data_IF_027397005250
#
_entry.id   IF_027397005250
#
_cell.length_a   1.000
_cell.length_b   1.000
_cell.length_c   1.000
_cell.angle_alpha   90.00
_cell.angle_beta   90.00
_cell.angle_gamma   90.00
#
_symmetry.space_group_name_H-M   'P 1'
#
loop_
_entity.id
_entity.type
_entity.pdbx_description
1 polymer ?
#
# COMPACT_ATOMS: atom_id res chain seq x y z
N UNK A 1 -1.44 -7.23 -17.29
CA UNK A 1 -2.59 -7.66 -16.47
C UNK A 1 -2.74 -7.21 -14.70
N UNK A 2 -4.00 -6.52 -14.18
CA UNK A 2 -3.33 -6.53 -12.65
C UNK A 2 -4.23 -7.95 -12.14
N UNK A 3 -3.68 -8.63 -11.25
CA UNK A 3 -4.48 -9.55 -10.42
C UNK A 3 -6.31 -9.54 -9.95
N UNK A 4 -6.74 -10.64 -9.82
CA UNK A 4 -7.72 -10.31 -8.98
C UNK A 4 -7.99 -10.25 -7.68
N UNK A 5 -8.85 -8.59 -7.37
CA UNK A 5 -8.61 -7.93 -5.97
C UNK A 5 -9.79 -8.42 -5.54
N UNK A 6 -9.31 -8.81 -3.93
CA UNK A 6 -10.05 -9.38 -2.84
C UNK A 6 -9.99 -7.83 -2.19
N UNK A 7 -11.02 -7.50 -1.79
CA UNK A 7 -11.51 -6.16 -1.28
C UNK A 7 -12.60 -5.84 0.39
N UNK A 8 -12.43 -5.42 1.18
CA UNK A 8 -13.30 -5.19 2.33
C UNK A 8 -13.89 -3.77 2.19
N UNK A 9 -14.95 -3.71 3.18
CA UNK A 9 -15.49 -2.46 3.48
C UNK A 9 -16.02 -2.29 4.80
N UNK A 10 -15.13 -1.16 5.35
CA UNK A 10 -15.74 -1.05 6.88
C UNK A 10 -16.22 0.36 7.02
N UNK A 11 -16.90 0.89 7.70
CA UNK A 11 -17.97 1.89 8.20
C UNK A 11 -18.87 2.42 7.30
N UNK A 12 -19.26 3.26 7.23
CA UNK A 12 -20.59 4.47 6.41
C UNK A 12 -20.45 5.45 6.46
N UNK A 13 -19.34 6.25 6.89
CA UNK A 13 -19.37 7.23 7.03
C UNK A 13 -19.19 8.11 5.56
N UNK A 14 -19.51 9.28 5.89
CA UNK A 14 -19.94 10.37 4.38
C UNK A 14 -18.34 10.46 3.41
N UNK A 15 -17.21 9.89 4.05
CA UNK A 15 -15.80 10.55 3.37
C UNK A 15 -15.38 9.01 2.82
N UNK A 16 -14.72 8.71 1.49
CA UNK A 16 -14.45 8.08 1.26
C UNK A 16 -12.74 7.89 1.49
N UNK A 17 -12.44 6.64 1.71
CA UNK A 17 -11.08 6.11 1.75
C UNK A 17 -10.52 4.55 1.72
N UNK A 18 -9.51 4.96 0.95
CA UNK A 18 -8.56 3.55 0.56
C UNK A 18 -7.44 2.87 1.79
N UNK A 19 -7.38 2.19 2.26
CA UNK A 19 -6.17 1.85 2.91
C UNK A 19 -5.59 0.46 2.23
N UNK A 20 -4.29 0.74 2.51
CA UNK A 20 -3.52 -0.28 1.74
C UNK A 20 -2.55 -1.26 2.90
N UNK A 21 -2.71 -1.89 2.88
CA UNK A 21 -1.69 -3.03 4.38
C UNK A 21 -0.25 -2.75 3.82
N UNK A 22 0.47 -3.33 4.90
CA UNK A 22 1.82 -3.45 5.09
C UNK A 22 2.06 -4.89 4.42
N UNK A 23 3.30 -4.95 3.90
CA UNK A 23 3.52 -6.87 3.57
C UNK A 23 3.53 -7.87 4.99
N UNK A 24 3.05 -9.21 4.29
CA UNK A 24 2.90 -9.68 4.93
C UNK A 24 1.53 -9.78 6.02
N UNK A 25 0.53 -8.95 5.57
CA UNK A 25 -0.71 -8.73 6.20
C UNK A 25 -1.45 -8.65 5.26
N UNK A 26 -3.20 -8.42 5.69
CA UNK A 26 -3.88 -8.58 4.10
C UNK A 26 -5.19 -7.15 4.71
N UNK A 27 -6.21 -7.17 4.04
CA UNK A 27 -7.00 -6.31 4.31
C UNK A 27 -7.65 -6.41 5.67
N UNK A 28 -7.67 -7.02 6.17
CA UNK A 28 -8.43 -7.42 7.69
C UNK A 28 -7.91 -6.60 8.99
N UNK A 29 -6.52 -5.93 8.37
CA UNK A 29 -5.77 -5.58 9.50
C UNK A 29 -6.44 -4.31 9.85
N UNK A 30 -7.22 -3.49 9.13
CA UNK A 30 -7.75 -2.40 8.99
C UNK A 30 -8.96 -2.02 10.11
N UNK A 31 -9.51 -3.25 10.43
CA UNK A 31 -10.43 -4.20 11.00
C UNK A 31 -11.18 -2.85 12.30
N UNK A 32 -9.73 -2.20 13.08
CA UNK A 32 -9.81 -1.59 14.39
C UNK A 32 -10.15 -0.27 14.15
N UNK A 33 -9.39 0.12 12.68
CA UNK A 33 -9.46 1.25 12.68
C UNK A 33 -10.63 1.60 11.77
N UNK A 34 -11.41 1.14 10.75
CA UNK A 34 -12.64 0.88 10.41
C UNK A 34 -13.69 0.99 11.08
N UNK A 35 -13.58 0.27 12.16
CA UNK A 35 -14.97 0.28 13.76
C UNK A 35 -14.63 1.41 14.58
N UNK A 36 -13.01 2.24 14.69
CA UNK A 36 -13.02 3.35 15.24
C UNK A 36 -13.72 4.50 14.35
N UNK A 37 -13.61 4.49 12.85
CA UNK A 37 -13.70 5.67 12.61
C UNK A 37 -14.84 5.26 11.49
N UNK A 38 -15.79 4.74 11.83
CA UNK A 38 -17.63 3.94 11.20
C UNK A 38 -18.44 5.16 10.40
N UNK A 39 -18.45 6.13 11.63
CA UNK A 39 -19.32 6.87 10.90
C UNK A 39 -18.78 8.14 10.16
N UNK A 40 -17.23 8.18 10.21
CA UNK A 40 -16.43 9.83 9.33
C UNK A 40 -16.18 8.88 8.07
N UNK A 41 -15.61 7.91 7.94
CA UNK A 41 -15.02 6.91 6.79
C UNK A 41 -16.27 5.97 6.49
N UNK A 42 -16.04 5.49 5.29
CA UNK A 42 -16.49 4.66 4.47
C UNK A 42 -14.78 3.75 4.12
N UNK A 43 -14.62 2.99 4.54
CA UNK A 43 -13.09 2.39 4.24
C UNK A 43 -13.48 1.57 3.37
N UNK A 44 -12.51 1.86 2.72
CA UNK A 44 -12.00 0.35 1.38
C UNK A 44 -10.74 -0.10 1.55
N UNK A 45 -10.67 -1.31 2.14
CA UNK A 45 -9.09 -1.87 2.43
C UNK A 45 -9.17 -3.13 0.96
N UNK A 46 -7.88 -3.51 0.66
CA UNK A 46 -7.54 -4.60 -0.46
C UNK A 46 -6.55 -5.05 0.16
N UNK A 47 -6.79 -6.48 -0.43
CA UNK A 47 -5.26 -7.50 -0.40
C UNK A 47 -4.28 -7.09 -1.49
N UNK A 48 -3.21 -6.43 -1.12
CA UNK A 48 -2.10 -6.37 -1.95
C UNK A 48 -1.88 -7.79 -2.91
N UNK A 49 -1.33 -7.60 -3.92
CA UNK A 49 -0.81 -9.26 -4.60
C UNK A 49 -0.37 -10.25 -3.89
N UNK A 50 -0.75 -11.51 -4.04
CA UNK A 50 0.02 -12.46 -3.62
C UNK A 50 -0.42 -12.72 -2.09
N UNK A 51 -1.36 -11.45 -1.05
CA UNK A 51 -1.18 -11.55 -0.12
C UNK A 51 -3.35 -11.38 0.23
N UNK A 52 -3.59 -12.22 1.17
CA UNK A 52 -5.09 -12.50 1.69
C UNK A 52 -5.68 -13.55 0.83
N UNK A 53 -6.93 -12.84 -0.36
CA UNK A 53 -7.57 -13.49 -1.12
C UNK A 53 -7.46 -12.95 -2.63
N UNK A 54 -6.55 -12.17 -2.87
CA UNK A 54 -6.26 -11.34 -4.21
C UNK A 54 -5.29 -12.33 -4.65
N UNK A 55 -5.33 -12.77 -6.21
CA UNK A 55 -4.96 -13.15 -6.84
C UNK A 55 -3.18 -12.88 -6.94
N UNK A 56 -2.62 -13.98 -7.81
CA UNK A 56 -1.30 -14.19 -7.36
C UNK A 56 -0.65 -12.92 -8.54
N UNK A 57 0.89 -12.51 -8.17
CA UNK A 57 1.49 -11.92 -9.47
C UNK A 57 2.05 -12.64 -9.96
N UNK A 58 2.24 -13.05 -11.28
CA UNK A 58 2.73 -13.86 -12.36
C UNK A 58 4.29 -13.51 -12.49
N UNK A 59 4.98 -12.85 -11.11
CA UNK A 59 6.63 -12.41 -11.54
C UNK A 59 6.77 -11.72 -12.86
N UNK A 60 6.15 -11.08 -13.07
CA UNK A 60 6.77 -10.15 -14.55
C UNK A 60 6.66 -8.44 -14.22
N UNK A 61 7.74 -8.05 -14.39
CA UNK A 61 7.60 -7.06 -13.80
C UNK A 61 8.11 -6.42 -12.40
N UNK A 62 7.20 -4.97 -12.31
CA UNK A 62 7.67 -4.85 -10.49
C UNK A 62 6.19 -5.16 -9.26
N UNK A 63 6.88 -5.65 -8.38
CA UNK A 63 5.13 -5.97 -7.87
C UNK A 63 4.68 -4.75 -7.39
N UNK A 64 5.61 -3.56 -7.25
CA UNK A 64 4.80 -2.25 -6.62
C UNK A 64 4.62 -1.65 -7.54
N UNK A 65 4.60 -1.84 -8.85
CA UNK A 65 3.82 -1.35 -9.97
C UNK A 65 2.11 -2.25 -10.05
N UNK A 66 2.40 -3.59 -10.11
CA UNK A 66 1.19 -4.11 -9.64
C UNK A 66 0.11 -3.50 -9.10
N UNK A 67 0.79 -3.67 -7.52
CA UNK A 67 0.09 -3.18 -6.35
C UNK A 67 -0.37 -1.47 -6.69
N UNK A 68 0.38 -0.79 -6.98
CA UNK A 68 0.06 0.59 -7.82
C UNK A 68 -1.65 0.48 -8.51
N UNK A 69 -1.05 -0.15 -9.35
CA UNK A 69 -2.43 -0.29 -10.48
C UNK A 69 -3.91 -1.03 -9.72
N UNK A 70 -3.10 -1.81 -9.38
CA UNK A 70 -4.83 -2.85 -8.49
C UNK A 70 -5.04 -1.60 -7.62
N UNK A 71 -4.75 -0.82 -6.82
CA UNK A 71 -4.91 0.54 -5.94
C UNK A 71 -5.55 1.63 -6.92
N UNK A 72 -5.07 1.96 -7.51
CA UNK A 72 -5.79 2.72 -9.20
C UNK A 72 -6.94 2.24 -9.03
N UNK A 73 -6.99 1.22 -9.81
CA UNK A 73 -8.04 1.10 -9.97
C UNK A 73 -9.54 0.84 -9.20
N UNK A 74 -9.09 0.86 -7.98
CA UNK A 74 -10.27 1.02 -6.87
C UNK A 74 -10.33 2.94 -6.51
N UNK A 75 -9.89 3.88 -7.13
CA UNK A 75 -10.41 5.06 -7.50
C UNK A 75 -11.19 5.35 -7.82
N UNK A 76 -12.45 5.16 -7.89
CA UNK A 76 -13.20 6.53 -8.34
C UNK A 76 -13.68 7.42 -8.38
N UNK A 77 -13.07 8.58 -7.29
CA UNK A 77 -13.28 9.47 -6.96
C UNK A 77 -12.15 9.85 -5.88
N UNK A 78 -11.76 11.58 -5.78
CA UNK A 78 -10.69 11.90 -4.82
C UNK A 78 -11.03 11.04 -3.02
N UNK A 79 -10.48 10.26 -3.18
CA UNK A 79 -10.17 9.46 -1.70
C UNK A 79 -9.19 10.14 -0.84
N UNK A 80 -9.36 9.86 0.38
CA UNK A 80 -8.25 9.71 1.15
C UNK A 80 -7.68 8.26 1.21
N UNK A 81 -6.08 8.76 1.41
CA UNK A 81 -5.29 7.03 1.13
C UNK A 81 -4.65 6.88 2.67
N UNK A 82 -4.75 6.04 3.44
CA UNK A 82 -4.42 5.21 4.22
C UNK A 82 -3.27 4.06 4.09
N UNK A 83 -1.80 4.68 3.60
CA UNK A 83 -1.02 2.95 3.74
C UNK A 83 0.29 2.98 4.94
N UNK A 84 0.64 1.86 4.86
CA UNK A 84 1.28 1.13 6.23
C UNK A 84 2.52 0.83 5.43
N UNK A 85 3.64 0.94 6.13
CA UNK A 85 4.93 0.35 5.54
C UNK A 85 5.19 0.27 4.25
N UNK A 86 5.12 -0.74 3.36
CA UNK A 86 4.62 -1.00 1.89
C UNK A 86 4.01 -0.54 1.15
N UNK A 87 2.30 -0.47 1.32
CA UNK A 87 0.99 0.04 1.56
C UNK A 87 1.51 1.46 1.69
N UNK A 88 2.62 2.31 2.47
CA UNK A 88 2.38 3.80 2.23
C UNK A 88 3.50 4.29 1.17
N UNK A 89 4.16 3.67 0.50
CA UNK A 89 4.68 3.47 -0.36
C UNK A 89 3.86 4.10 -1.54
N UNK A 90 3.01 3.10 -1.78
CA UNK A 90 1.68 2.49 -2.93
C UNK A 90 1.08 4.15 -2.70
N UNK A 91 0.36 4.47 -1.75
CA UNK A 91 -0.12 5.57 -1.35
C UNK A 91 0.37 6.91 -1.90
N UNK A 92 2.04 6.84 -1.20
CA UNK A 92 2.90 8.39 -1.44
C UNK A 92 3.09 7.95 -3.42
N UNK A 93 2.84 7.28 -3.86
CA UNK A 93 2.96 6.68 -5.09
C UNK A 93 1.70 7.38 -5.93
N UNK A 94 1.02 6.97 -5.63
CA UNK A 94 -0.38 7.33 -6.31
C UNK A 94 -0.54 9.03 -6.49
N UNK A 95 -0.11 9.17 -4.78
CA UNK A 95 -0.56 11.18 -4.72
C UNK A 95 0.07 11.47 -5.76
N UNK A 96 1.73 11.21 -6.41
CA UNK A 96 2.36 12.03 -7.12
C UNK A 96 1.97 11.56 -8.50
N UNK A 97 1.51 10.35 -8.78
CA UNK A 97 1.31 9.99 -10.25
C UNK A 97 -0.04 10.36 -10.46
N UNK A 98 -1.06 10.77 -9.65
CA UNK A 98 -2.60 10.70 -9.48
C UNK A 98 -3.42 11.51 -8.58
N UNK A 99 -2.70 12.75 -8.41
CA UNK A 99 -3.05 13.90 -7.99
C UNK A 99 -4.44 14.37 -7.41
N UNK A 100 -5.32 14.27 -8.50
CA UNK A 100 -6.93 14.35 -8.94
C UNK A 100 -7.52 13.76 -8.10
N UNK A 101 -7.41 12.22 -7.72
CA UNK A 101 -7.88 11.47 -7.37
C UNK A 101 -7.64 11.05 -5.81
N UNK A 102 -6.62 11.99 -5.16
CA UNK A 102 -5.98 11.61 -3.86
C UNK A 102 -6.19 13.34 -3.20
N UNK A 103 -7.05 12.94 -2.03
CA UNK A 103 -7.38 14.20 -1.31
C UNK A 103 -6.54 14.62 -0.47
N UNK A 104 -5.92 13.19 0.18
CA UNK A 104 -5.04 13.26 1.43
C UNK A 104 -4.09 11.54 1.57
N UNK A 105 -2.93 11.78 2.02
CA UNK A 105 -2.61 10.82 2.79
C UNK A 105 -2.36 10.68 3.92
N UNK A 106 -2.23 9.58 4.43
CA UNK A 106 -1.55 9.24 5.60
C UNK A 106 -0.71 8.01 5.61
N UNK A 107 0.80 8.07 6.21
CA UNK A 107 1.90 7.12 5.76
C UNK A 107 2.16 6.85 7.18
N UNK A 108 1.77 5.58 7.24
CA UNK A 108 2.51 4.73 9.07
C UNK A 108 3.59 4.03 8.50
N UNK A 109 4.88 3.87 8.88
CA UNK A 109 6.17 3.77 8.84
C UNK A 109 6.34 3.72 7.56
N UNK A 110 6.25 4.38 6.89
CA UNK A 110 6.74 4.66 5.52
C UNK A 110 8.55 3.93 4.98
N UNK A 111 8.34 2.73 3.95
CA UNK A 111 10.33 2.24 3.65
C UNK A 111 9.92 2.99 2.47
N UNK A 112 10.57 4.17 2.85
CA UNK A 112 10.76 5.20 1.88
C UNK A 112 12.58 5.09 1.74
N UNK A 113 13.03 4.25 1.40
CA UNK A 113 14.55 4.11 1.23
C UNK A 113 15.25 4.77 0.88
N UNK A 114 14.44 5.46 -0.71
CA UNK A 114 15.50 6.25 -0.87
C UNK A 114 15.51 7.63 -0.56
N UNK A 115 14.82 8.27 0.77
CA UNK A 115 15.33 9.35 1.45
C UNK A 115 16.61 8.79 2.42
N UNK A 116 16.54 7.64 2.74
CA UNK A 116 18.06 7.40 3.50
C UNK A 116 19.37 7.29 2.59
N UNK A 117 19.30 6.65 1.36
CA UNK A 117 20.35 7.00 0.62
C UNK A 117 20.59 7.94 0.26
N UNK A 118 20.03 8.96 0.49
CA UNK A 118 20.70 10.67 0.28
C UNK A 118 21.33 10.95 1.94
N UNK A 119 20.39 10.52 2.72
CA UNK A 119 21.13 10.84 4.12
C UNK A 119 22.17 9.86 4.71
N UNK A 120 22.36 9.02 4.54
CA UNK A 120 23.20 8.34 5.21
C UNK A 120 23.49 6.66 3.67
N UNK A 121 24.19 7.25 2.59
CA UNK A 121 24.76 6.06 1.75
C UNK A 121 25.39 4.77 2.35
N UNK A 122 26.07 5.15 3.65
CA UNK A 122 26.84 3.84 4.09
C UNK A 122 25.77 2.90 4.48
N UNK A 123 24.99 3.41 5.22
CA UNK A 123 24.02 2.62 6.03
C UNK A 123 23.29 2.07 4.68
N UNK A 124 22.58 2.33 4.25
CA UNK A 124 21.90 1.67 2.44
C UNK A 124 22.98 0.85 2.08
N UNK A 125 23.96 1.09 1.76
CA UNK A 125 24.61 0.44 1.22
C UNK A 125 24.79 -1.28 1.83
N UNK A 126 24.87 -0.46 3.41
CA UNK A 126 25.17 -2.14 4.36
C UNK A 126 24.12 -2.61 4.29
N UNK A 127 23.05 -1.94 4.23
CA UNK A 127 21.34 -2.39 3.96
C UNK A 127 21.09 -3.20 2.93
N UNK A 128 21.86 -3.12 1.94
CA UNK A 128 21.33 -3.66 0.78
C UNK A 128 22.34 -4.72 0.15
N UNK A 129 23.50 -4.76 0.97
CA UNK A 129 24.54 -6.05 0.86
C UNK A 129 23.90 -6.98 1.95
N UNK A 130 23.78 -6.81 2.74
CA UNK A 130 22.76 -7.93 3.44
C UNK A 130 21.16 -9.05 3.26
N UNK A 131 20.51 -7.28 2.41
CA UNK A 131 19.57 -8.04 1.85
C UNK A 131 19.75 -8.75 0.76
N UNK A 132 20.65 -8.45 -0.11
CA UNK A 132 21.24 -9.60 -1.19
C UNK A 132 21.55 -10.33 -0.55
N UNK A 133 22.21 -10.81 0.68
CA UNK A 133 23.07 -11.81 1.22
C UNK A 133 21.81 -12.81 1.85
N UNK A 134 20.34 -12.44 1.85
CA UNK A 134 19.24 -12.93 2.48
C UNK A 134 19.08 -13.55 1.05
N UNK A 135 18.61 -12.82 0.39
CA UNK A 135 17.91 -13.25 -0.86
C UNK A 135 18.86 -14.50 -1.52
N UNK A 136 20.32 -14.20 -1.96
CA UNK A 136 20.97 -15.71 -1.97
C UNK A 136 20.78 -16.73 -1.12
N UNK A 137 20.10 -16.77 -0.04
CA UNK A 137 20.04 -18.04 0.94
C UNK A 137 19.01 -18.57 1.13
N UNK A 138 17.52 -17.90 -0.19
CA UNK A 138 16.79 -18.62 -0.01
C UNK A 138 16.58 -19.44 -1.17
#
# INVERSE_FOLDING_TARGET
VIPEINARRFGHGPRPALAIHCSLAHSGAWRGIGAALSDELTLRAFDLPMHGRSGDWDGQGNIHDVATDMALSLLEAPMDLIGHSFGATVALRLAIEHPELVRSITLIEPVYFAAAKQDDPEAMAEYNDQNAAFEAAL
#
